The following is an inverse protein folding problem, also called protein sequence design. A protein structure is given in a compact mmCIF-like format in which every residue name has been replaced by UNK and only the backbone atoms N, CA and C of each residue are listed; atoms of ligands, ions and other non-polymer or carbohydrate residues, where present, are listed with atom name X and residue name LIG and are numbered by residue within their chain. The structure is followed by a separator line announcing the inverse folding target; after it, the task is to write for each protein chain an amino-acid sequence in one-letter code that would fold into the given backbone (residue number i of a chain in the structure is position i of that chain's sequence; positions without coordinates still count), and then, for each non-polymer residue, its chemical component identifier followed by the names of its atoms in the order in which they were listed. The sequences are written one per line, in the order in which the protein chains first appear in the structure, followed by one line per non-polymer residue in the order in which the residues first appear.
data_IF_222653774122
#
_entry.id   IF_222653774122
#
_cell.length_a   1.000
_cell.length_b   1.000
_cell.length_c   1.000
_cell.angle_alpha   90.00
_cell.angle_beta   90.00
_cell.angle_gamma   90.00
#
_symmetry.space_group_name_H-M   'P 1'
#
loop_
_entity.id
_entity.type
_entity.pdbx_description
1 polymer ?
#
# COMPACT_ATOMS: atom_id res chain seq x y z
N UNK A 1 -36.38 6.85 -14.80
CA UNK A 1 -35.17 7.12 -15.52
C UNK A 1 -33.92 7.14 -14.80
N UNK A 2 -33.58 7.35 -13.53
CA UNK A 2 -32.89 6.89 -12.65
C UNK A 2 -32.47 5.36 -12.43
N UNK A 3 -33.63 4.65 -12.38
CA UNK A 3 -33.27 3.30 -12.31
C UNK A 3 -32.76 2.36 -13.49
N UNK A 4 -33.08 3.36 -14.51
CA UNK A 4 -32.38 2.42 -15.66
C UNK A 4 -31.16 2.93 -16.27
N UNK A 5 -30.60 4.30 -15.63
CA UNK A 5 -29.53 4.91 -15.90
C UNK A 5 -28.76 3.86 -14.88
N UNK A 6 -28.97 3.85 -13.95
CA UNK A 6 -28.57 2.76 -12.75
C UNK A 6 -27.88 1.85 -13.24
N UNK A 7 -29.09 0.66 -13.75
CA UNK A 7 -28.87 -0.89 -14.49
C UNK A 7 -28.15 -0.53 -15.91
N UNK A 8 -28.05 0.84 -16.66
CA UNK A 8 -26.92 0.72 -17.46
C UNK A 8 -25.54 0.70 -17.32
N UNK A 9 -25.23 1.84 -16.13
CA UNK A 9 -23.64 1.99 -15.38
C UNK A 9 -23.60 0.20 -14.78
N UNK A 10 -24.40 -0.40 -14.39
CA UNK A 10 -24.14 -2.01 -13.76
C UNK A 10 -23.67 -2.89 -15.07
N UNK A 11 -24.39 -2.52 -15.79
CA UNK A 11 -24.08 -3.74 -17.46
C UNK A 11 -22.72 -3.19 -18.24
N UNK A 12 -22.07 -1.87 -17.96
CA UNK A 12 -20.89 -1.40 -18.32
C UNK A 12 -20.00 -2.49 -18.24
N UNK A 13 -18.67 -3.06 -19.53
CA UNK A 13 -17.71 -3.18 -19.40
C UNK A 13 -16.94 -2.65 -18.45
N UNK A 14 -16.86 -1.16 -18.22
CA UNK A 14 -16.16 -0.61 -16.91
C UNK A 14 -16.64 -0.78 -15.49
N UNK A 15 -17.76 -1.26 -15.17
CA UNK A 15 -18.49 -1.85 -13.60
C UNK A 15 -18.07 -3.15 -13.60
N UNK A 16 -17.74 -4.01 -14.49
CA UNK A 16 -17.41 -5.80 -14.42
C UNK A 16 -16.15 -5.31 -14.20
N UNK A 17 -15.10 -4.60 -14.87
CA UNK A 17 -13.90 -4.43 -14.80
C UNK A 17 -13.27 -3.95 -13.17
N UNK A 18 -14.55 -3.19 -12.87
CA UNK A 18 -14.01 -2.64 -11.64
C UNK A 18 -14.06 -4.05 -10.28
N UNK A 19 -15.66 -4.62 -10.69
CA UNK A 19 -15.86 -4.95 -9.88
C UNK A 19 -15.00 -6.77 -9.81
N UNK A 20 -14.12 -6.94 -10.87
CA UNK A 20 -12.93 -8.40 -10.60
C UNK A 20 -11.99 -7.18 -10.14
N UNK A 21 -11.25 -6.19 -10.34
CA UNK A 21 -10.12 -5.92 -9.65
C UNK A 21 -10.12 -5.34 -8.24
N UNK A 22 -11.96 -5.05 -7.70
CA UNK A 22 -12.03 -4.84 -6.61
C UNK A 22 -11.80 -6.44 -5.95
N UNK A 23 -12.57 -7.81 -6.34
CA UNK A 23 -12.37 -8.96 -5.56
C UNK A 23 -10.81 -9.30 -5.57
N UNK A 24 -10.28 -9.16 -6.64
CA UNK A 24 -8.65 -9.05 -6.98
C UNK A 24 -7.26 -7.94 -5.44
N UNK A 25 -8.42 -7.06 -5.44
CA UNK A 25 -7.71 -6.38 -4.11
C UNK A 25 -7.84 -6.93 -3.15
N UNK A 26 -9.57 -7.47 -2.80
CA UNK A 26 -9.86 -7.97 -1.52
C UNK A 26 -9.03 -9.37 -1.23
N UNK A 27 -9.07 -10.23 -1.95
CA UNK A 27 -7.64 -11.34 -2.00
C UNK A 27 -6.63 -11.10 -1.59
N UNK A 28 -6.19 -9.11 -1.56
CA UNK A 28 -4.88 -9.36 -1.01
C UNK A 28 -4.93 -8.71 0.08
N UNK A 29 -5.91 -8.15 0.42
CA UNK A 29 -6.83 -8.39 1.98
C UNK A 29 -6.79 -9.49 3.15
N UNK A 30 -7.70 -10.39 2.08
CA UNK A 30 -8.34 -11.65 2.87
C UNK A 30 -7.02 -12.79 3.30
N UNK A 31 -6.03 -12.86 2.50
CA UNK A 31 -5.41 -13.88 2.36
C UNK A 31 -4.34 -13.74 3.87
N UNK A 32 -3.61 -12.36 4.24
CA UNK A 32 -2.70 -12.13 5.27
C UNK A 32 -4.16 -12.17 6.50
N UNK A 33 -5.38 -11.50 6.65
CA UNK A 33 -5.76 -11.66 7.70
C UNK A 33 -6.86 -13.17 8.13
N UNK A 34 -6.66 -13.75 7.04
CA UNK A 34 -6.99 -15.50 7.55
C UNK A 34 -5.70 -16.38 8.02
N UNK A 35 -4.67 -15.39 7.63
CA UNK A 35 -3.11 -17.05 7.88
C UNK A 35 -2.75 -15.91 9.14
N UNK A 36 -2.99 -14.63 9.89
CA UNK A 36 -2.12 -14.45 10.96
C UNK A 36 -3.05 -14.84 12.19
N UNK A 37 -3.79 -15.14 12.38
CA UNK A 37 -4.39 -15.68 13.40
C UNK A 37 -3.38 -17.48 13.43
N UNK A 38 -3.79 -17.93 12.70
CA UNK A 38 -2.98 -19.25 12.56
C UNK A 38 -0.98 -19.35 12.68
N UNK A 39 -1.02 -17.80 12.25
CA UNK A 39 0.54 -17.91 12.38
C UNK A 39 1.03 -17.45 13.85
N UNK A 40 -0.05 -16.41 14.40
CA UNK A 40 0.20 -16.39 16.00
C UNK A 40 -0.14 -17.61 17.04
N UNK A 41 -1.07 -18.60 16.43
CA UNK A 41 -1.18 -19.75 17.26
C UNK A 41 -0.22 -20.83 17.38
N UNK A 42 0.31 -20.90 16.28
CA UNK A 42 1.81 -22.01 16.11
C UNK A 42 2.96 -21.18 16.35
N UNK A 43 3.29 -19.94 15.86
CA UNK A 43 4.82 -19.12 15.67
C UNK A 43 4.49 -18.04 17.05
N UNK A 44 3.75 -17.81 17.68
CA UNK A 44 3.29 -16.47 18.86
C UNK A 44 3.75 -15.22 18.17
N UNK A 45 3.23 -14.37 18.87
CA UNK A 45 3.64 -12.73 18.55
C UNK A 45 4.85 -12.27 18.26
N UNK A 46 5.57 -12.82 18.64
CA UNK A 46 6.71 -12.64 18.74
C UNK A 46 7.31 -13.55 16.97
N UNK A 47 6.99 -14.23 16.71
CA UNK A 47 7.51 -14.96 15.35
C UNK A 47 6.37 -13.78 14.18
N UNK A 48 5.22 -13.55 14.67
CA UNK A 48 4.45 -12.53 13.59
C UNK A 48 5.38 -11.21 13.65
N UNK A 49 5.50 -10.64 14.56
CA UNK A 49 6.84 -9.49 15.03
C UNK A 49 7.99 -9.43 13.93
N UNK A 50 8.51 -10.85 14.05
CA UNK A 50 9.73 -10.58 12.71
C UNK A 50 9.29 -11.29 11.10
N UNK A 51 8.16 -11.87 11.03
CA UNK A 51 8.31 -11.93 9.94
C UNK A 51 7.30 -10.43 9.29
N UNK A 52 7.08 -9.61 10.12
CA UNK A 52 6.43 -8.29 10.02
C UNK A 52 7.44 -7.42 9.82
N UNK A 53 8.94 -7.60 10.36
CA UNK A 53 9.86 -6.82 9.90
C UNK A 53 10.26 -7.08 8.77
N UNK A 54 10.72 -8.19 8.21
CA UNK A 54 11.09 -8.77 7.33
C UNK A 54 10.15 -8.72 6.19
N UNK A 55 9.00 -8.53 5.97
CA UNK A 55 8.21 -7.97 5.06
C UNK A 55 8.39 -6.30 4.90
N UNK A 56 8.04 -5.95 5.95
CA UNK A 56 8.41 -4.92 6.05
C UNK A 56 9.54 -3.98 5.45
N UNK A 57 10.68 -4.75 5.39
CA UNK A 57 11.88 -4.36 4.82
C UNK A 57 11.90 -4.73 3.29
N UNK A 58 11.49 -5.84 2.73
CA UNK A 58 11.00 -6.22 1.63
C UNK A 58 10.31 -5.45 0.66
N UNK A 59 9.44 -4.66 1.30
CA UNK A 59 8.24 -3.46 1.06
C UNK A 59 9.21 -2.07 0.49
N UNK A 60 9.67 -2.09 1.52
CA UNK A 60 10.82 -1.07 1.56
C UNK A 60 11.35 -1.29 0.03
N UNK A 61 12.37 -2.20 -0.22
CA UNK A 61 13.25 -3.02 -1.00
C UNK A 61 12.39 -2.73 -2.24
N UNK A 62 11.55 -3.35 -2.43
CA UNK A 62 10.13 -3.23 -3.81
C UNK A 62 10.74 -2.05 -4.18
N UNK A 63 10.11 -0.82 -3.79
CA UNK A 63 9.97 0.72 -4.41
C UNK A 63 10.95 0.80 -5.26
N UNK A 64 12.65 0.87 -4.72
CA UNK A 64 13.55 1.19 -5.74
C UNK A 64 13.68 0.16 -6.87
N UNK A 65 12.59 -1.26 -6.75
CA UNK A 65 13.06 -2.08 -8.27
C UNK A 65 12.08 -1.78 -8.67
N UNK A 66 10.68 -1.50 -8.50
CA UNK A 66 9.74 -1.25 -9.46
C UNK A 66 10.02 0.48 -10.00
N UNK A 67 10.47 1.33 -9.57
CA UNK A 67 11.45 2.26 -10.16
C UNK A 67 10.25 2.92 -11.09
N UNK A 68 9.28 3.31 -10.38
CA UNK A 68 7.84 4.41 -11.21
C UNK A 68 7.27 3.82 -12.22
N UNK A 69 7.89 1.97 -12.83
CA UNK A 69 7.20 2.00 -13.97
C UNK A 69 5.49 1.17 -13.62
N UNK A 70 5.26 1.40 -12.09
CA UNK A 70 3.58 1.20 -12.25
C UNK A 70 2.72 2.27 -12.56
N UNK A 71 3.60 3.37 -12.54
CA UNK A 71 2.94 4.84 -12.91
C UNK A 71 3.59 5.09 -14.47
N UNK A 72 4.58 5.06 -14.71
CA UNK A 72 5.49 5.66 -16.04
C UNK A 72 4.39 4.80 -17.21
N UNK A 73 5.18 3.72 -16.77
CA UNK A 73 4.50 2.49 -17.17
C UNK A 73 3.43 2.08 -17.86
N UNK A 74 2.92 1.48 -16.88
CA UNK A 74 1.12 1.71 -17.20
C UNK A 74 0.41 2.67 -18.29
N UNK A 75 0.94 4.10 -17.57
CA UNK A 75 0.11 5.34 -18.51
C UNK A 75 0.95 4.95 -20.16
N UNK A 76 2.69 5.01 -20.45
CA UNK A 76 2.71 4.41 -22.03
C UNK A 76 2.03 3.45 -22.64
N UNK A 77 1.88 2.14 -22.33
CA UNK A 77 1.23 1.14 -22.29
C UNK A 77 -0.36 1.58 -22.94
N UNK A 78 -1.25 2.38 -21.82
CA UNK A 78 -2.39 2.41 -22.02
C UNK A 78 -2.90 3.41 -23.64
N UNK A 79 -1.27 4.50 -23.57
CA UNK A 79 -1.40 5.36 -24.69
C UNK A 79 -1.60 4.63 -26.03
N UNK A 80 -0.64 4.04 -25.89
CA UNK A 80 -0.24 3.16 -26.92
C UNK A 80 -0.49 1.65 -27.09
N UNK A 81 -1.10 1.23 -27.07
CA UNK A 81 -2.04 -0.17 -26.89
C UNK A 81 -1.83 -0.47 -27.89
N UNK A 82 -2.31 -0.17 -29.22
CA UNK A 82 -2.35 -0.85 -30.38
C UNK A 82 -0.89 -0.79 -31.52
N UNK A 83 0.00 -0.26 -30.86
CA UNK A 83 1.51 -0.30 -31.46
C UNK A 83 2.68 -1.06 -30.76
N UNK A 84 2.50 -2.27 -31.05
CA UNK A 84 3.27 -3.17 -30.82
C UNK A 84 4.52 -2.96 -30.87
N UNK A 85 5.25 -2.07 -31.31
CA UNK A 85 6.74 -1.72 -31.42
C UNK A 85 6.94 -1.02 -29.84
N UNK A 86 6.04 0.30 -30.07
CA UNK A 86 6.37 1.01 -28.62
C UNK A 86 5.90 -0.09 -26.93
N UNK A 87 4.97 -0.86 -27.33
CA UNK A 87 4.65 -2.16 -26.17
C UNK A 87 6.17 -2.74 -25.91
N UNK A 88 6.35 -3.25 -26.79
CA UNK A 88 7.79 -3.87 -27.11
C UNK A 88 9.03 -3.12 -26.23
N UNK A 89 9.43 -2.02 -26.85
CA UNK A 89 10.63 -1.02 -26.30
C UNK A 89 10.04 -0.99 -24.82
N UNK A 90 9.20 -0.43 -24.28
CA UNK A 90 8.71 -0.40 -22.97
C UNK A 90 8.68 -1.06 -22.24
N UNK A 91 8.04 -2.52 -22.51
CA UNK A 91 8.12 -3.36 -22.06
C UNK A 91 9.86 -3.93 -21.90
N UNK A 92 10.28 -4.15 -22.92
CA UNK A 92 11.95 -4.79 -22.16
C UNK A 92 12.91 -3.89 -21.92
N UNK A 93 12.46 -2.25 -21.77
CA UNK A 93 13.13 -1.32 -21.68
C UNK A 93 13.43 -1.62 -19.83
N UNK A 94 11.75 -1.47 -19.42
CA UNK A 94 11.55 -1.71 -17.93
C UNK A 94 12.00 -2.71 -17.19
N UNK A 95 11.64 -3.92 -17.99
CA UNK A 95 12.44 -5.29 -17.40
C UNK A 95 14.14 -5.38 -17.16
N UNK A 96 14.32 -4.75 -18.03
CA UNK A 96 15.91 -4.23 -18.34
C UNK A 96 16.42 -3.70 -17.06
N UNK A 97 15.77 -2.53 -16.81
CA UNK A 97 15.99 -1.71 -15.84
C UNK A 97 15.39 -1.84 -14.41
N UNK A 98 14.68 -2.67 -14.57
CA UNK A 98 14.20 -3.23 -13.03
C UNK A 98 15.66 -4.66 -12.44
N UNK A 99 15.75 -5.47 -13.34
CA UNK A 99 16.70 -6.49 -13.65
C UNK A 99 18.08 -5.74 -13.01
N UNK A 100 18.47 -4.62 -13.67
CA UNK A 100 19.83 -3.78 -13.17
C UNK A 100 19.49 -3.09 -11.91
N UNK A 101 18.52 -2.44 -11.35
CA UNK A 101 18.08 -1.77 -9.71
C UNK A 101 17.61 -3.40 -9.12
N UNK A 102 17.49 -4.16 -9.34
CA UNK A 102 17.90 -5.47 -8.43
C UNK A 102 18.51 -6.25 -8.08
N UNK A 103 19.97 -6.41 -8.88
CA UNK A 103 21.22 -6.84 -8.69
C UNK A 103 21.50 -5.26 -7.70
N UNK A 104 21.37 -4.52 -7.87
CA UNK A 104 21.71 -3.33 -7.11
C UNK A 104 21.17 -3.15 -5.47
N UNK A 105 19.86 -3.36 -5.70
CA UNK A 105 18.96 -3.33 -4.46
C UNK A 105 19.25 -4.71 -3.85
N UNK A 106 19.56 -5.96 -4.43
CA UNK A 106 20.04 -7.30 -3.37
C UNK A 106 21.16 -6.96 -2.84
N UNK A 107 21.95 -6.31 -3.82
CA UNK A 107 23.47 -5.81 -2.96
C UNK A 107 23.41 -5.31 -1.82
N UNK A 108 22.63 -4.20 -1.57
CA UNK A 108 22.76 -2.88 -0.62
C UNK A 108 22.02 -3.82 0.74
N UNK A 109 20.76 -4.73 0.37
CA UNK A 109 20.02 -5.46 0.85
C UNK A 109 21.01 -6.51 2.31
N UNK A 110 22.01 -7.21 0.85
CA UNK A 110 22.86 -8.18 2.35
C UNK A 110 23.43 -7.15 2.64
N UNK A 111 24.01 -5.88 2.19
CA UNK A 111 24.95 -5.56 3.04
C UNK A 111 24.44 -4.88 4.37
N UNK A 112 23.13 -4.39 4.15
CA UNK A 112 22.56 -3.98 5.42
C UNK A 112 22.09 -5.43 6.23
N UNK A 113 21.74 -6.36 5.74
CA UNK A 113 21.70 -7.43 6.59
C UNK A 113 22.73 -7.62 7.52
N UNK A 114 23.99 -8.02 6.78
CA UNK A 114 25.26 -8.71 7.35
C UNK A 114 26.12 -7.70 8.74
N UNK A 115 25.87 -6.18 7.56
CA UNK A 115 26.86 -5.27 8.82
C UNK A 115 25.66 -4.33 9.97
N UNK A 116 24.16 -4.17 9.74
CA UNK A 116 23.64 -3.99 10.93
C UNK A 116 22.84 -4.97 12.30
N UNK A 117 23.77 -4.39 13.35
CA UNK A 117 23.38 -5.86 14.22
C UNK A 117 21.55 -5.80 14.19
N UNK A 118 21.02 -5.27 13.81
CA UNK A 118 19.05 -5.42 14.07
C UNK A 118 18.85 -5.90 13.40
N UNK A 119 19.47 -5.99 11.88
CA UNK A 119 18.97 -6.78 10.58
C UNK A 119 20.13 -8.26 11.02
N UNK A 120 20.79 -8.46 11.47
CA UNK A 120 21.60 -9.53 11.78
C UNK A 120 21.40 -10.91 12.27
N UNK A 121 20.50 -10.03 13.77
CA UNK A 121 19.81 -11.25 14.15
C UNK A 121 19.16 -12.05 13.77
N UNK A 122 17.99 -11.68 12.88
CA UNK A 122 16.99 -12.41 11.99
C UNK A 122 17.66 -12.56 10.38
N UNK A 123 18.96 -12.69 10.36
CA UNK A 123 19.24 -12.35 8.75
C UNK A 123 18.95 -13.59 7.64
N UNK A 124 18.26 -15.14 8.30
CA UNK A 124 17.88 -15.71 7.29
C UNK A 124 16.57 -15.49 7.37
N UNK A 125 15.70 -14.93 8.18
CA UNK A 125 14.12 -14.52 7.98
C UNK A 125 13.92 -13.78 6.62
N UNK A 126 14.84 -11.95 6.93
CA UNK A 126 15.09 -11.16 6.02
C UNK A 126 15.22 -11.87 5.05
N UNK A 127 16.39 -12.59 4.74
CA UNK A 127 17.35 -12.91 3.49
C UNK A 127 15.72 -13.87 2.61
N UNK A 128 14.71 -14.58 3.32
CA UNK A 128 14.38 -15.24 2.48
C UNK A 128 13.02 -14.41 2.63
N UNK A 129 12.71 -13.18 3.04
CA UNK A 129 11.55 -12.18 2.91
C UNK A 129 12.27 -11.29 1.59
N UNK A 130 13.54 -11.34 1.08
CA UNK A 130 14.15 -10.85 -0.76
C UNK A 130 13.19 -11.81 -1.47
N UNK A 131 12.46 -12.95 -1.40
CA UNK A 131 11.78 -13.62 -2.56
C UNK A 131 10.74 -12.51 -2.69
N UNK A 132 10.13 -11.80 -1.60
CA UNK A 132 9.23 -11.00 -2.28
C UNK A 132 9.83 -9.87 -2.85
N UNK A 133 10.73 -9.40 -3.18
CA UNK A 133 11.37 -8.18 -3.99
C UNK A 133 11.58 -9.15 -5.37
N UNK A 134 11.95 -10.53 -5.38
CA UNK A 134 11.97 -11.27 -6.54
C UNK A 134 10.56 -11.23 -7.56
N UNK A 135 10.10 -11.66 -6.75
CA UNK A 135 8.48 -12.02 -6.83
C UNK A 135 7.94 -10.40 -7.82
N UNK A 136 8.46 -9.70 -7.11
CA UNK A 136 7.30 -8.44 -7.74
C UNK A 136 8.67 -7.76 -8.96
N UNK A 137 10.11 -8.43 -8.88
CA UNK A 137 10.56 -8.09 -10.47
C UNK A 137 10.11 -8.71 -11.81
N UNK A 138 9.43 -9.43 -11.20
CA UNK A 138 8.92 -10.30 -12.31
C UNK A 138 7.29 -10.04 -12.79
N UNK A 139 6.76 -9.08 -11.78
CA UNK A 139 5.44 -8.76 -11.63
C UNK A 139 4.87 -7.74 -12.63
N UNK A 140 4.01 -8.10 -13.67
CA UNK A 140 3.69 -8.03 -14.88
C UNK A 140 2.35 -6.97 -14.72
N UNK A 141 1.76 -6.96 -13.74
CA UNK A 141 0.28 -6.07 -13.48
C UNK A 141 0.17 -4.82 -13.88
N UNK A 142 1.23 -4.21 -14.13
CA UNK A 142 1.53 -2.76 -14.56
C UNK A 142 0.99 -2.71 -15.92
N UNK A 143 1.74 -3.69 -16.51
CA UNK A 143 1.37 -3.85 -18.29
C UNK A 143 -0.05 -4.01 -18.47
N UNK A 144 -0.81 -5.08 -17.79
CA UNK A 144 -1.91 -5.83 -17.98
C UNK A 144 -2.79 -4.40 -17.46
N UNK A 145 -2.77 -3.72 -15.94
CA UNK A 145 -3.14 -1.99 -15.70
C UNK A 145 -3.51 -1.31 -17.21
N UNK A 146 -2.19 -1.19 -18.10
CA UNK A 146 -1.85 0.27 -19.22
C UNK A 146 -3.13 -1.12 -20.18
N UNK A 147 -2.84 -1.77 -20.05
CA UNK A 147 -4.23 -3.24 -21.12
C UNK A 147 -5.47 -2.56 -20.71
N UNK A 148 -6.08 -2.15 -19.56
CA UNK A 148 -7.22 -2.37 -18.95
C UNK A 148 -7.65 -3.83 -18.42
N UNK A 149 -6.71 -4.83 -18.59
CA UNK A 149 -7.28 -6.64 -18.23
C UNK A 149 -7.06 -6.76 -17.32
N UNK A 150 -7.55 -6.51 -16.66
CA UNK A 150 -8.18 -6.59 -14.65
C UNK A 150 -8.04 -8.08 -14.39
N UNK A 151 -8.70 -8.95 -15.08
CA UNK A 151 -8.86 -10.29 -15.00
C UNK A 151 -6.84 -11.03 -14.91
N UNK A 152 -6.37 -10.68 -15.56
CA UNK A 152 -5.04 -11.38 -15.56
C UNK A 152 -4.45 -10.44 -14.14
N UNK A 153 -4.83 -9.18 -13.85
CA UNK A 153 -4.75 -9.33 -12.72
C UNK A 153 -5.27 -9.69 -11.42
N UNK A 154 -6.24 -9.58 -11.05
CA UNK A 154 -7.03 -10.70 -9.97
C UNK A 154 -6.25 -11.56 -10.32
N UNK A 155 -6.58 -12.72 -11.10
CA UNK A 155 -5.69 -14.22 -11.49
C UNK A 155 -4.07 -14.14 -10.58
N UNK A 156 -3.46 -13.20 -11.13
CA UNK A 156 -1.89 -13.09 -10.10
C UNK A 156 -1.94 -13.03 -8.65
N UNK A 157 -3.27 -11.98 -8.47
CA UNK A 157 -3.13 -12.14 -6.74
C UNK A 157 -3.84 -12.96 -6.50
N UNK A 158 -5.04 -13.82 -6.72
CA UNK A 158 -5.79 -15.15 -6.78
C UNK A 158 -4.43 -16.00 -6.21
N UNK A 159 -4.18 -16.39 -7.36
CA UNK A 159 -2.65 -17.31 -7.61
C UNK A 159 -1.66 -17.59 -5.93
N UNK A 160 -0.94 -16.10 -6.31
CA UNK A 160 -0.11 -15.88 -5.67
C UNK A 160 -0.56 -16.04 -4.21
N UNK A 161 -1.63 -15.71 -3.63
CA UNK A 161 -2.75 -16.15 -2.21
C UNK A 161 -2.81 -17.51 -2.29
N UNK A 162 -3.40 -18.08 -3.11
CA UNK A 162 -3.19 -19.04 -2.68
C UNK A 162 -2.56 -20.14 -2.60
N UNK A 163 -1.50 -20.18 -3.51
CA UNK A 163 -0.47 -20.85 -3.48
C UNK A 163 0.78 -20.54 -1.39
N UNK A 164 0.18 -19.14 -1.09
CA UNK A 164 0.85 -17.98 0.00
C UNK A 164 0.29 -18.97 1.57
N UNK A 165 -0.93 -18.69 1.06
CA UNK A 165 -1.80 -19.22 2.31
C UNK A 165 -1.55 -20.78 1.95
N UNK A 166 -1.92 -21.52 1.48
CA UNK A 166 -1.84 -22.91 1.33
C UNK A 166 -0.36 -23.48 1.74
N UNK A 167 0.92 -22.62 1.52
CA UNK A 167 1.95 -23.27 1.98
C UNK A 167 2.31 -23.03 3.61
N UNK A 168 1.78 -21.72 3.88
CA UNK A 168 1.54 -21.55 5.41
C UNK A 168 1.18 -22.49 5.88
N UNK A 169 -0.19 -23.19 5.75
CA UNK A 169 -1.38 -23.78 6.17
C UNK A 169 -0.62 -25.43 6.38
N UNK A 170 0.21 -26.05 5.41
CA UNK A 170 0.99 -27.33 5.39
C UNK A 170 2.62 -27.15 5.91
N UNK A 171 2.86 -25.66 5.93
CA UNK A 171 4.55 -26.30 6.09
C UNK A 171 4.82 -25.58 7.39
N UNK A 172 3.98 -24.48 8.11
CA UNK A 172 4.43 -23.87 9.28
C UNK A 172 3.56 -24.59 10.22
N UNK A 173 4.62 -25.30 11.34
CA UNK A 173 4.05 -26.01 11.82
C UNK A 173 4.73 -26.34 13.73
N UNK A 174 5.81 -25.82 13.29
CA UNK A 174 6.79 -25.23 14.91
C UNK A 174 7.21 -23.67 14.85
N UNK A 175 6.92 -22.92 15.82
CA UNK A 175 7.63 -21.82 16.13
C UNK A 175 8.60 -21.33 15.37
N UNK A 176 9.57 -22.03 15.15
CA UNK A 176 10.84 -21.87 14.30
C UNK A 176 10.62 -21.57 13.07
N UNK A 177 9.23 -22.26 12.39
CA UNK A 177 9.16 -21.98 11.57
C UNK A 177 8.45 -20.38 10.60
N UNK A 178 8.34 -19.84 11.51
CA UNK A 178 8.17 -18.14 10.96
C UNK A 178 9.27 -17.78 9.72
N UNK A 179 10.37 -18.00 10.11
CA UNK A 179 11.45 -17.57 8.76
C UNK A 179 10.72 -18.29 7.60
N UNK A 180 9.94 -18.94 7.27
CA UNK A 180 9.50 -19.26 6.07
C UNK A 180 8.14 -18.64 5.82
N UNK A 181 7.66 -17.64 6.81
CA UNK A 181 6.21 -17.19 6.21
C UNK A 181 6.04 -16.12 5.09
N UNK A 182 7.13 -15.30 4.71
CA UNK A 182 7.60 -14.22 3.74
C UNK A 182 8.10 -14.89 2.95
N UNK A 183 9.39 -15.97 3.36
CA UNK A 183 9.38 -17.20 1.48
C UNK A 183 8.31 -17.33 0.87
N UNK A 184 6.97 -18.20 1.74
CA UNK A 184 5.78 -18.57 0.92
C UNK A 184 5.42 -17.31 0.09
N UNK A 185 4.63 -16.23 0.85
CA UNK A 185 4.78 -14.97 0.38
C UNK A 185 5.07 -14.61 -1.39
N UNK A 186 6.65 -14.99 -1.12
CA UNK A 186 7.88 -14.55 -2.45
C UNK A 186 7.48 -15.38 -3.52
N UNK A 187 7.26 -17.22 -3.07
CA UNK A 187 7.38 -17.79 -3.80
C UNK A 187 6.01 -17.82 -4.39
N UNK A 188 4.57 -17.60 -3.65
CA UNK A 188 3.55 -17.32 -4.45
C UNK A 188 3.43 -16.38 -5.19
N UNK A 189 3.85 -15.09 -4.93
CA UNK A 189 4.20 -14.31 -5.84
C UNK A 189 4.96 -14.03 -7.09
N UNK A 190 6.30 -14.88 -7.45
CA UNK A 190 7.47 -15.54 -8.00
C UNK A 190 6.57 -16.34 -9.10
N UNK A 191 6.08 -17.49 -8.89
CA UNK A 191 4.89 -18.12 -9.79
C UNK A 191 3.63 -17.61 -9.93
N UNK A 192 2.75 -17.23 -9.48
CA UNK A 192 2.04 -16.10 -10.19
C UNK A 192 2.35 -15.01 -11.07
N UNK A 193 3.66 -14.26 -10.45
CA UNK A 193 3.76 -13.41 -11.65
C UNK A 193 4.69 -13.84 -12.81
N UNK A 194 5.43 -15.18 -13.15
CA UNK A 194 5.87 -15.55 -13.85
C UNK A 194 4.88 -16.56 -15.28
N UNK A 195 3.50 -16.67 -14.33
CA UNK A 195 2.47 -17.20 -15.55
C UNK A 195 2.12 -15.92 -16.19
N UNK A 196 1.54 -14.36 -15.52
CA UNK A 196 1.60 -13.39 -16.47
C UNK A 196 2.60 -12.90 -16.91
N UNK A 197 3.75 -13.09 -16.66
CA UNK A 197 4.78 -12.56 -17.86
C UNK A 197 5.12 -13.71 -18.79
N UNK A 198 5.12 -14.52 -18.73
CA UNK A 198 5.39 -15.86 -19.94
C UNK A 198 3.66 -15.45 -20.76
N UNK A 199 2.83 -15.34 -20.38
CA UNK A 199 1.34 -14.89 -21.11
C UNK A 199 2.02 -13.83 -21.93
N UNK A 200 2.45 -12.53 -21.35
CA UNK A 200 2.76 -11.17 -22.24
C UNK A 200 3.56 -11.97 -23.25
N UNK A 201 4.80 -12.38 -22.89
CA UNK A 201 6.28 -12.71 -23.57
C UNK A 201 5.94 -13.45 -24.79
N UNK A 202 4.64 -14.67 -24.72
CA UNK A 202 4.54 -15.32 -25.83
C UNK A 202 3.61 -15.39 -26.74
N UNK A 203 2.25 -14.32 -26.02
CA UNK A 203 1.11 -13.26 -26.59
C UNK A 203 1.48 -12.17 -27.52
N UNK A 204 2.31 -11.71 -27.32
CA UNK A 204 3.17 -10.79 -28.09
C UNK A 204 4.32 -10.86 -28.90
N UNK A 205 5.18 -12.00 -28.29
CA UNK A 205 6.19 -12.37 -29.21
C UNK A 205 7.15 -10.96 -29.19
N UNK A 206 7.67 -11.00 -28.05
CA UNK A 206 8.78 -9.72 -27.66
C UNK A 206 9.70 -10.27 -27.44
N UNK A 207 10.82 -9.53 -27.93
CA UNK A 207 12.16 -9.51 -28.36
C UNK A 207 13.01 -8.41 -27.04
N UNK A 208 13.92 -9.10 -26.15
CA UNK A 208 14.70 -8.54 -25.39
C UNK A 208 15.75 -7.50 -26.69
N UNK A 209 16.00 -7.91 -27.79
CA UNK A 209 16.83 -7.00 -28.99
C UNK A 209 16.38 -5.29 -29.10
N UNK A 210 15.52 -5.20 -28.78
CA UNK A 210 14.71 -3.88 -28.74
C UNK A 210 15.34 -2.66 -27.83
N UNK A 211 16.11 -3.27 -26.67
CA UNK A 211 16.01 -2.42 -25.41
C UNK A 211 17.57 -2.32 -25.36
N UNK A 212 18.36 -0.96 -24.60
CA UNK A 212 19.97 -1.44 -24.09
C UNK A 212 20.23 -0.47 -23.30
N UNK A 213 21.26 -0.93 -22.68
CA UNK A 213 21.62 0.35 -21.64
C UNK A 213 21.30 1.42 -21.35
N UNK A 214 21.41 2.10 -22.30
CA UNK A 214 21.70 3.37 -22.16
C UNK A 214 19.72 3.96 -22.29
N UNK A 215 18.91 3.12 -22.96
CA UNK A 215 17.68 3.59 -22.36
C UNK A 215 17.38 3.13 -20.85
N UNK A 216 17.82 2.39 -20.22
CA UNK A 216 17.40 1.85 -18.94
C UNK A 216 18.00 2.93 -18.20
N UNK A 217 19.38 3.26 -18.44
CA UNK A 217 19.92 4.54 -17.58
C UNK A 217 18.98 5.95 -17.56
N UNK A 218 18.40 6.19 -19.05
CA UNK A 218 17.90 7.17 -19.33
C UNK A 218 16.41 7.49 -18.26
N UNK A 219 16.00 5.83 -17.90
CA UNK A 219 14.30 5.46 -17.52
C UNK A 219 14.81 5.82 -16.31
N UNK A 220 15.48 5.56 -15.64
CA UNK A 220 16.66 5.86 -14.21
C UNK A 220 16.64 7.33 -13.72
N UNK A 221 17.04 7.86 -14.63
CA UNK A 221 17.05 9.35 -14.26
C UNK A 221 15.78 10.19 -14.64
N UNK A 222 15.43 9.59 -15.54
CA UNK A 222 13.55 10.44 -15.56
C UNK A 222 12.99 10.36 -14.34
N UNK A 223 12.75 9.01 -13.92
CA UNK A 223 12.32 8.50 -12.51
C UNK A 223 12.13 8.56 -11.27
N UNK A 224 13.71 8.72 -11.24
CA UNK A 224 14.10 9.13 -9.79
C UNK A 224 13.61 9.88 -8.97
N UNK A 225 12.79 11.07 -9.25
CA UNK A 225 11.88 12.09 -8.28
C UNK A 225 10.98 11.56 -7.83
N UNK A 226 10.38 10.56 -8.89
CA UNK A 226 9.13 10.08 -8.81
C UNK A 226 9.12 8.63 -7.32
N UNK A 227 10.68 7.97 -7.65
CA UNK A 227 11.17 7.19 -7.07
C UNK A 227 11.34 7.48 -5.94
N UNK A 228 12.18 8.41 -5.59
CA UNK A 228 12.34 9.17 -3.96
C UNK A 228 11.00 9.43 -3.72
N UNK A 229 10.02 9.79 -3.92
CA UNK A 229 8.96 10.60 -3.35
C UNK A 229 8.18 9.14 -2.86
N UNK A 230 8.39 8.29 -3.50
CA UNK A 230 7.86 6.58 -3.04
C UNK A 230 8.58 6.28 -2.38
N UNK A 231 9.75 5.99 -2.20
CA UNK A 231 10.51 5.35 -0.84
C UNK A 231 10.34 6.29 0.43
N UNK A 232 10.26 7.67 -0.03
CA UNK A 232 9.84 8.37 1.48
C UNK A 232 8.23 7.81 2.12
N UNK A 233 6.97 8.06 1.17
CA UNK A 233 6.23 7.29 1.53
C UNK A 233 5.96 5.71 2.27
N UNK A 234 6.92 4.92 1.32
CA UNK A 234 6.83 3.50 1.74
C UNK A 234 7.55 3.59 3.00
N UNK A 235 8.81 4.28 3.54
CA UNK A 235 9.44 4.42 4.96
C UNK A 235 8.18 4.94 6.01
N UNK A 236 6.99 5.47 5.69
CA UNK A 236 6.21 6.10 6.31
C UNK A 236 5.17 4.81 6.62
N UNK A 237 4.77 4.14 5.36
CA UNK A 237 4.08 3.28 5.66
C UNK A 237 4.61 2.14 6.64
N UNK A 238 5.78 1.62 5.94
CA UNK A 238 6.55 0.17 6.37
C UNK A 238 7.51 0.59 7.78
N UNK A 239 8.00 1.55 7.67
CA UNK A 239 9.11 1.42 8.86
C UNK A 239 8.82 1.44 10.48
N UNK A 240 7.63 2.08 10.64
CA UNK A 240 7.09 1.63 11.55
C UNK A 240 6.94 0.92 12.69
N UNK A 241 6.98 -0.96 11.81
CA UNK A 241 7.18 -2.24 12.53
C UNK A 241 8.41 -2.56 12.58
N UNK A 242 9.18 -1.67 11.86
CA UNK A 242 10.94 -2.19 12.08
C UNK A 242 11.37 -1.50 13.27
N UNK A 243 10.60 -0.19 13.78
CA UNK A 243 11.06 1.11 14.74
C UNK A 243 10.49 0.30 16.55
N UNK A 244 9.54 -0.11 16.30
CA UNK A 244 9.04 -0.82 17.07
C UNK A 244 9.46 -2.23 17.60
N UNK A 245 10.26 -2.93 16.61
CA UNK A 245 10.97 -4.70 17.34
C UNK A 245 12.10 -3.90 18.01
N UNK A 246 12.68 -2.85 17.07
CA UNK A 246 13.98 -2.05 17.33
C UNK A 246 14.03 -1.46 18.78
N UNK A 247 12.90 -0.92 19.04
CA UNK A 247 13.23 -0.21 20.50
C UNK A 247 11.83 -1.10 21.44
N UNK A 248 11.03 -1.88 21.24
CA UNK A 248 10.11 -3.09 22.04
C UNK A 248 10.52 -4.13 22.28
N UNK A 249 11.19 -5.06 20.76
CA UNK A 249 11.52 -6.14 20.20
C UNK A 249 10.29 -6.53 19.76
N UNK A 250 10.97 -7.51 19.30
CA UNK A 250 9.80 -8.25 18.33
C UNK A 250 8.19 -9.09 19.04
N UNK A 251 8.20 -9.78 19.76
CA UNK A 251 6.97 -9.29 20.75
C UNK A 251 5.96 -8.52 20.18
N UNK A 252 5.91 -7.18 21.02
CA UNK A 252 6.19 -5.47 20.93
C UNK A 252 5.62 -5.85 19.43
N UNK A 253 6.45 -6.21 18.08
CA UNK A 253 6.12 -5.72 17.51
C UNK A 253 5.19 -6.66 17.13
N UNK A 254 4.72 -7.74 16.85
CA UNK A 254 3.77 -8.78 17.06
C UNK A 254 2.78 -8.01 17.42
N UNK A 255 2.27 -7.80 18.42
CA UNK A 255 0.97 -6.91 18.91
C UNK A 255 0.75 -5.87 17.94
N UNK A 256 2.03 -5.06 17.74
CA UNK A 256 1.44 -3.85 16.17
C UNK A 256 1.41 -4.70 15.55
N UNK A 257 1.57 -5.22 14.57
CA UNK A 257 1.56 -6.07 13.46
C UNK A 257 0.02 -6.53 13.59
N UNK A 258 -0.84 -7.01 14.55
CA UNK A 258 -2.24 -7.50 14.83
C UNK A 258 -2.86 -6.21 14.48
N UNK A 259 -2.87 -5.24 15.39
CA UNK A 259 -3.74 -4.04 15.52
C UNK A 259 -3.31 -3.11 13.44
N UNK A 260 -2.05 -3.07 13.08
CA UNK A 260 -1.83 -2.43 11.99
C UNK A 260 -2.65 -3.17 11.08
N UNK A 261 -2.90 -4.75 11.45
CA UNK A 261 -3.35 -5.48 10.29
C UNK A 261 -4.80 -4.97 9.80
N UNK A 262 -5.49 -4.49 10.86
CA UNK A 262 -6.76 -4.08 10.90
C UNK A 262 -6.96 -2.21 10.61
N UNK A 263 -6.15 -1.50 11.15
CA UNK A 263 -5.94 -0.52 9.85
C UNK A 263 -5.39 -0.52 9.04
N UNK A 264 -4.40 -1.27 8.25
CA UNK A 264 -4.04 -1.40 6.78
C UNK A 264 -5.46 -1.97 5.92
N UNK A 265 -6.83 -2.24 6.37
CA UNK A 265 -7.45 -2.92 5.42
C UNK A 265 -8.44 -1.33 5.10
N UNK A 266 -8.62 -0.47 6.74
CA UNK A 266 -9.23 0.86 6.35
C UNK A 266 -8.04 1.63 5.28
N UNK A 267 -7.13 1.95 5.63
CA UNK A 267 -5.81 2.34 4.75
C UNK A 267 -6.35 2.21 3.05
N UNK A 268 -6.39 0.59 2.72
CA UNK A 268 -6.60 -0.20 1.43
C UNK A 268 -7.93 0.28 1.18
N UNK A 269 -9.07 0.41 1.79
CA UNK A 269 -10.07 1.02 1.62
C UNK A 269 -10.13 2.60 1.17
N UNK A 270 -9.63 3.71 1.75
CA UNK A 270 -9.45 4.85 1.63
C UNK A 270 -8.92 4.63 0.30
N UNK A 271 -7.84 4.62 -0.05
CA UNK A 271 -7.13 4.14 -1.42
C UNK A 271 -7.91 3.88 -2.46
N UNK A 272 -8.23 2.81 -2.62
CA UNK A 272 -9.42 2.26 -3.23
C UNK A 272 -10.75 3.14 -3.75
N UNK A 273 -11.48 3.61 -2.59
CA UNK A 273 -12.07 4.85 -2.68
C UNK A 273 -12.24 6.02 -3.69
N UNK A 274 -10.69 6.32 -3.01
CA UNK A 274 -10.22 8.07 -3.65
C UNK A 274 -9.84 7.47 -4.89
N UNK A 275 -9.23 6.16 -5.47
CA UNK A 275 -9.24 6.36 -6.84
C UNK A 275 -10.58 6.13 -7.67
N UNK A 276 -11.23 5.40 -7.22
CA UNK A 276 -13.01 5.35 -7.61
C UNK A 276 -13.54 6.78 -7.95
N UNK A 277 -12.92 7.94 -7.03
CA UNK A 277 -14.43 8.85 -7.21
C UNK A 277 -13.87 10.25 -7.58
N UNK A 278 -12.26 10.19 -7.69
CA UNK A 278 -11.13 11.09 -7.84
C UNK A 278 -11.29 11.85 -9.17
N UNK A 279 -11.47 10.82 -9.94
CA UNK A 279 -11.56 11.79 -11.66
C UNK A 279 -12.65 11.89 -11.90
N UNK A 280 -14.26 11.85 -10.39
CA UNK A 280 -15.48 13.08 -10.99
C UNK A 280 -15.53 14.24 -10.26
N UNK A 281 -14.45 13.96 -9.18
CA UNK A 281 -14.50 15.32 -8.34
C UNK A 281 -13.47 16.13 -9.02
N UNK A 282 -12.56 16.11 -9.81
CA UNK A 282 -11.64 16.69 -10.65
C UNK A 282 -12.96 17.39 -11.92
N UNK A 283 -13.47 16.34 -12.47
CA UNK A 283 -14.33 17.00 -13.86
C UNK A 283 -15.29 17.87 -13.15
N UNK A 284 -15.66 17.79 -12.04
CA UNK A 284 -16.77 18.59 -11.29
C UNK A 284 -16.16 20.02 -10.61
N UNK A 285 -14.82 19.69 -10.19
CA UNK A 285 -14.15 20.81 -9.67
C UNK A 285 -13.86 21.94 -10.74
N UNK A 286 -13.39 21.26 -12.30
CA UNK A 286 -13.15 21.90 -13.56
C UNK A 286 -14.41 22.98 -13.98
N UNK A 287 -15.75 22.01 -14.01
CA UNK A 287 -16.78 22.15 -14.44
C UNK A 287 -17.27 23.42 -13.21
N UNK A 288 -17.25 23.82 -12.45
CA UNK A 288 -17.37 24.67 -11.29
C UNK A 288 -17.42 23.84 -10.08
N UNK A 289 -16.58 24.56 -9.38
CA UNK A 289 -15.71 25.07 -8.29
C UNK A 289 -16.78 24.69 -6.86
N UNK A 290 -17.53 25.43 -6.91
CA UNK A 290 -18.89 25.45 -5.66
C UNK A 290 -19.77 23.74 -5.96
N UNK A 291 -20.01 23.79 -7.16
CA UNK A 291 -20.72 22.61 -7.37
C UNK A 291 -19.47 21.18 -7.00
N UNK A 292 -18.57 21.16 -7.73
CA UNK A 292 -17.95 19.92 -7.47
C UNK A 292 -17.00 20.24 -6.16
N UNK A 293 -16.83 20.98 -4.95
CA UNK A 293 -16.92 21.03 -3.57
C UNK A 293 -17.77 20.47 -2.98
N UNK A 294 -18.78 20.72 -3.40
CA UNK A 294 -20.64 20.50 -2.77
C UNK A 294 -20.66 18.74 -3.34
N UNK A 295 -20.62 18.70 -3.79
CA UNK A 295 -20.27 17.00 -4.63
C UNK A 295 -19.41 16.32 -3.43
N UNK A 296 -17.91 16.84 -3.64
CA UNK A 296 -17.01 16.32 -2.72
C UNK A 296 -17.18 16.23 -0.90
N UNK A 297 -18.07 17.38 -0.70
CA UNK A 297 -18.32 16.68 1.00
C UNK A 297 -19.50 15.71 0.93
N UNK A 298 -20.27 15.76 0.28
CA UNK A 298 -21.64 14.63 0.32
C UNK A 298 -20.97 13.69 -0.29
N UNK A 299 -20.45 13.25 -0.58
CA UNK A 299 -19.47 11.93 -1.31
C UNK A 299 -18.54 11.40 -0.80
N UNK A 300 -17.54 12.33 0.27
CA UNK A 300 -17.02 11.72 1.61
C UNK A 300 -17.61 11.63 2.73
N UNK A 301 -18.50 12.12 3.08
CA UNK A 301 -19.23 12.70 4.14
C UNK A 301 -19.79 11.66 4.27
N UNK A 302 -20.65 10.60 3.30
CA UNK A 302 -21.49 9.81 3.06
C UNK A 302 -20.38 8.62 3.42
N UNK A 303 -19.64 8.34 2.78
CA UNK A 303 -18.01 7.71 2.83
C UNK A 303 -17.72 7.57 3.98
N UNK A 304 -17.13 8.82 4.86
CA UNK A 304 -16.50 8.81 6.03
C UNK A 304 -17.87 7.98 7.49
N UNK A 305 -18.93 8.72 6.89
CA UNK A 305 -20.26 7.95 7.95
C UNK A 305 -20.05 6.68 8.15
N UNK A 306 -20.05 5.44 6.92
CA UNK A 306 -19.72 4.57 6.73
C UNK A 306 -18.94 3.92 7.66
N UNK A 307 -17.49 4.65 7.27
CA UNK A 307 -16.23 3.90 8.15
C UNK A 307 -16.16 3.94 9.71
N UNK A 308 -16.73 5.01 10.02
CA UNK A 308 -16.91 5.50 11.23
C UNK A 308 -18.48 4.45 11.93
N UNK A 309 -19.34 3.79 11.47
CA UNK A 309 -20.23 3.02 11.45
C UNK A 309 -19.77 1.66 11.55
N UNK A 310 -18.42 1.36 11.11
CA UNK A 310 -17.70 0.23 11.38
C UNK A 310 -16.46 0.54 12.26
N UNK A 311 -15.98 1.37 11.97
CA UNK A 311 -14.80 1.49 13.22
C UNK A 311 -15.28 1.49 14.80
N UNK A 312 -16.87 1.89 14.84
CA UNK A 312 -18.19 1.68 16.03
C UNK A 312 -17.54 0.62 16.14
N UNK A 313 -18.42 -0.69 15.42
CA UNK A 313 -18.63 -1.87 15.46
C UNK A 313 -17.06 -2.51 15.91
N UNK A 314 -16.17 -2.57 15.45
CA UNK A 314 -14.64 -3.21 15.98
C UNK A 314 -14.28 -2.54 17.02
N UNK A 315 -14.82 -1.30 17.27
CA UNK A 315 -14.41 -0.65 18.82
C UNK A 315 -15.00 -1.50 19.93
N UNK A 316 -16.20 -1.75 19.98
CA UNK A 316 -17.14 -2.36 21.10
C UNK A 316 -17.18 -4.01 20.91
N UNK A 317 -16.63 -4.40 19.48
CA UNK A 317 -16.06 -6.21 19.48
C UNK A 317 -14.42 -6.13 19.89
N UNK A 318 -13.70 -5.72 20.08
CA UNK A 318 -12.32 -5.25 20.48
C UNK A 318 -12.14 -6.82 21.09
N UNK A 319 -12.00 -7.11 22.12
CA UNK A 319 -12.00 -8.71 22.51
C UNK A 319 -12.46 -9.57 21.91
N UNK A 320 -13.34 -9.59 20.88
CA UNK A 320 -13.94 -11.02 19.67
C UNK A 320 -13.03 -10.71 19.29
N UNK A 321 -12.44 -9.62 18.71
CA UNK A 321 -11.50 -9.61 17.07
C UNK A 321 -10.16 -9.68 17.76
N UNK A 322 -9.58 -9.91 19.29
CA UNK A 322 -7.87 -10.11 19.61
C UNK A 322 -8.22 -11.92 19.56
N UNK A 323 -9.38 -12.43 20.47
CA UNK A 323 -9.09 -13.92 20.13
C UNK A 323 -9.57 -14.35 19.11
N UNK A 324 -10.09 -14.03 17.54
CA UNK A 324 -10.13 -14.12 16.85
C UNK A 324 -8.45 -14.33 16.28
N UNK A 325 -7.76 -13.31 16.43
CA UNK A 325 -6.11 -13.04 15.76
C UNK A 325 -5.32 -14.08 17.13
N UNK A 326 -6.18 -15.02 17.76
CA UNK A 326 -5.49 -16.05 18.79
C UNK A 326 -4.62 -15.41 19.77
N UNK A 327 -4.86 -13.90 20.04
CA UNK A 327 -3.87 -12.97 21.17
C UNK A 327 -4.48 -14.09 22.55
N UNK A 328 -3.00 -14.29 23.30
CA UNK A 328 -3.19 -14.88 24.83
C UNK A 328 -4.26 -14.25 25.55
N UNK A 329 -4.97 -15.00 26.40
CA UNK A 329 -6.26 -14.00 27.36
C UNK A 329 -5.59 -13.22 27.93
N UNK A 330 -4.70 -13.39 28.53
CA UNK A 330 -3.96 -12.48 29.61
C UNK A 330 -3.80 -11.13 28.97
N UNK A 331 -3.14 -10.88 27.62
CA UNK A 331 -2.71 -9.78 27.09
C UNK A 331 -4.07 -9.37 26.27
N UNK A 332 -5.11 -9.62 26.28
CA UNK A 332 -6.19 -9.35 25.14
C UNK A 332 -6.53 -7.85 26.00
N UNK A 333 -6.71 -8.40 27.37
CA UNK A 333 -6.83 -6.85 28.46
C UNK A 333 -5.84 -6.01 28.41
N UNK A 334 -4.47 -6.23 28.18
CA UNK A 334 -3.69 -5.46 27.99
C UNK A 334 -3.74 -4.64 26.38
N UNK A 335 -4.08 -5.35 25.78
CA UNK A 335 -3.79 -5.09 24.21
C UNK A 335 -5.21 -4.22 23.39
N UNK A 336 -6.31 -4.58 24.34
CA UNK A 336 -7.78 -3.69 24.31
C UNK A 336 -7.67 -2.09 24.10
N UNK A 337 -7.00 -1.69 24.83
CA UNK A 337 -6.90 -0.49 25.10
C UNK A 337 -6.01 -0.11 23.82
N UNK A 338 -4.72 -0.27 23.97
CA UNK A 338 -4.20 -0.43 22.47
C UNK A 338 -4.91 -0.32 21.28
N UNK A 339 -5.46 -1.11 21.37
CA UNK A 339 -6.33 -1.30 19.77
C UNK A 339 -7.64 -0.73 19.65
N UNK A 340 -8.05 -0.33 20.77
CA UNK A 340 -8.99 1.10 20.35
C UNK A 340 -8.32 2.34 20.12
N UNK A 341 -7.52 2.61 20.63
CA UNK A 341 -6.24 3.74 20.40
C UNK A 341 -5.92 3.60 18.59
N UNK A 342 -5.42 2.65 18.49
CA UNK A 342 -4.91 2.30 16.86
C UNK A 342 -6.33 2.58 16.02
N UNK A 343 -7.55 2.27 16.87
CA UNK A 343 -9.00 2.19 15.78
C UNK A 343 -8.70 4.29 15.31
N UNK A 344 -8.78 4.59 16.27
CA UNK A 344 -8.57 6.26 16.24
C UNK A 344 -7.93 6.41 14.73
N UNK A 345 -6.94 5.80 14.01
CA UNK A 345 -6.05 6.02 12.95
C UNK A 345 -6.68 6.13 11.73
N UNK A 346 -7.44 5.09 11.40
CA UNK A 346 -8.46 5.19 10.27
C UNK A 346 -9.52 6.51 10.17
N UNK A 347 -9.63 6.67 11.66
CA UNK A 347 -10.59 8.19 11.43
C UNK A 347 -10.07 9.25 10.87
N UNK A 348 -8.69 10.00 11.22
CA UNK A 348 -8.05 10.94 10.82
C UNK A 348 -7.52 10.04 9.53
N UNK A 349 -7.08 9.22 9.01
CA UNK A 349 -7.28 8.53 7.85
C UNK A 349 -7.96 8.99 6.98
N UNK A 350 -8.95 8.83 7.05
CA UNK A 350 -10.54 9.14 6.40
C UNK A 350 -10.32 10.80 5.77
N UNK A 351 -10.10 11.79 6.70
CA UNK A 351 -9.98 12.93 7.14
C UNK A 351 -8.91 13.21 5.93
N UNK A 352 -7.85 12.82 5.99
CA UNK A 352 -6.63 13.63 5.35
C UNK A 352 -6.86 12.70 3.60
N UNK A 353 -6.97 10.97 3.81
CA UNK A 353 -7.30 11.16 1.97
C UNK A 353 -8.20 12.01 1.19
N UNK A 354 -9.76 12.37 2.17
CA UNK A 354 -10.22 13.11 1.52
C UNK A 354 -10.18 14.44 1.32
N UNK A 355 -9.26 14.71 2.01
CA UNK A 355 -8.71 16.51 1.46
C UNK A 355 -7.36 15.99 0.57
N UNK A 356 -6.56 15.22 0.38
CA UNK A 356 -6.01 14.93 -0.30
C UNK A 356 -6.61 15.02 -1.70
N UNK A 357 -7.34 14.49 -2.16
CA UNK A 357 -8.56 14.24 -3.10
C UNK A 357 -8.15 16.09 -3.68
N UNK A 358 -8.66 16.61 -2.91
CA UNK A 358 -8.95 18.14 -3.08
C UNK A 358 -7.62 18.94 -3.46
N UNK A 359 -5.98 18.60 -2.80
CA UNK A 359 -4.79 19.08 -2.90
C UNK A 359 -4.55 18.18 -4.38
N UNK A 360 -4.62 17.70 -4.80
CA UNK A 360 -4.71 16.91 -6.09
C UNK A 360 -5.32 17.57 -7.11
N UNK A 361 -6.70 17.45 -6.86
CA UNK A 361 -7.62 18.40 -7.68
C UNK A 361 -7.32 19.88 -8.42
N UNK A 362 -6.84 20.41 -7.63
CA UNK A 362 -6.07 21.95 -7.10
C UNK A 362 -4.21 22.07 -7.92
N UNK A 363 -4.02 20.90 -8.37
CA UNK A 363 -3.04 20.68 -9.09
C UNK A 363 -1.54 20.86 -7.75
N UNK A 364 -1.60 20.74 -6.28
CA UNK A 364 -0.84 21.26 -5.31
C UNK A 364 0.27 20.06 -5.30
N UNK A 365 0.50 18.82 -6.39
CA UNK A 365 1.30 17.74 -6.04
C UNK A 365 2.83 18.01 -5.58
N UNK A 366 3.11 19.16 -5.84
CA UNK A 366 5.00 20.11 -5.31
C UNK A 366 4.39 19.63 -3.88
N UNK A 367 3.34 20.14 -3.00
CA UNK A 367 3.01 20.58 -2.14
C UNK A 367 2.78 19.91 -1.13
N UNK A 368 2.35 18.69 -1.66
CA UNK A 368 1.37 17.16 -1.43
C UNK A 368 3.15 16.16 -0.75
N UNK A 369 4.47 16.20 -2.01
CA UNK A 369 5.34 15.78 -1.87
C UNK A 369 6.38 16.06 -0.55
N UNK A 370 5.94 17.55 -0.31
CA UNK A 370 7.00 18.49 0.56
C UNK A 370 6.20 18.22 2.44
N UNK A 371 4.91 17.74 2.30
CA UNK A 371 4.14 17.51 3.24
C UNK A 371 4.56 16.22 3.81
N UNK A 372 4.26 15.33 2.48
CA UNK A 372 4.38 13.96 2.68
C UNK A 372 6.56 13.49 3.49
N UNK A 373 7.31 13.96 2.82
CA UNK A 373 8.22 14.12 2.74
C UNK A 373 8.60 14.61 5.11
N UNK A 374 8.26 15.52 4.75
CA UNK A 374 8.16 16.22 6.50
C UNK A 374 7.51 15.43 7.21
N UNK A 375 6.67 15.45 7.09
CA UNK A 375 5.78 14.32 7.87
C UNK A 375 6.11 12.71 7.77
N UNK A 376 7.12 12.45 7.32
CA UNK A 376 7.72 10.67 7.32
C UNK A 376 8.50 10.69 8.27
N UNK A 377 9.93 11.89 7.95
CA UNK A 377 11.10 12.33 8.88
C UNK A 377 10.49 12.82 10.42
N UNK A 378 9.24 13.14 10.58
CA UNK A 378 8.92 13.83 12.31
C UNK A 378 7.80 12.54 12.71
N UNK A 379 7.15 11.76 11.55
CA UNK A 379 6.65 10.70 11.96
C UNK A 379 7.76 9.47 13.14
N UNK A 380 8.41 9.44 12.42
CA UNK A 380 9.84 8.16 12.71
C UNK A 380 10.43 8.69 13.54
N UNK A 381 10.80 10.20 13.78
CA UNK A 381 11.67 10.93 15.23
C UNK A 381 10.46 10.69 16.42
N UNK A 382 9.36 11.11 16.03
CA UNK A 382 8.37 11.41 17.33
C UNK A 382 8.15 9.76 17.71
N UNK A 383 7.83 9.13 16.73
CA UNK A 383 7.30 7.31 17.37
C UNK A 383 8.69 6.71 18.00
N UNK A 384 10.09 7.10 17.62
CA UNK A 384 11.12 6.76 18.12
C UNK A 384 11.29 7.05 19.83
N UNK A 385 10.33 8.26 19.94
CA UNK A 385 10.48 9.19 21.52
C UNK A 385 9.25 8.66 22.14
N UNK A 386 8.16 8.47 21.69
CA UNK A 386 6.90 7.93 22.31
C UNK A 386 7.26 6.22 22.82
N UNK A 387 7.47 5.70 21.58
CA UNK A 387 7.98 4.06 22.03
C UNK A 387 8.42 3.88 22.94
N UNK A 388 9.82 5.21 23.00
CA UNK A 388 10.71 4.74 24.32
C UNK A 388 10.33 5.12 25.91
N UNK A 389 9.37 6.44 25.59
CA UNK A 389 8.46 7.04 26.76
C UNK A 389 7.43 6.23 27.41
N UNK A 390 6.34 5.58 26.36
CA UNK A 390 4.81 5.32 26.85
C UNK A 390 4.68 3.65 25.91
N UNK A 391 5.83 3.52 25.23
CA UNK A 391 5.89 1.48 24.51
C UNK A 391 5.04 1.77 23.41
N UNK A 392 4.24 0.74 23.22
CA UNK A 392 3.49 0.43 22.09
C UNK A 392 2.36 1.53 21.90
N UNK A 393 1.49 1.95 22.91
CA UNK A 393 0.96 3.15 23.06
C UNK A 393 1.24 4.69 22.22
N UNK A 394 2.96 4.53 22.78
CA UNK A 394 3.18 5.50 21.74
C UNK A 394 3.64 5.34 20.35
N UNK A 395 3.33 4.34 19.44
CA UNK A 395 3.23 4.28 18.22
C UNK A 395 2.23 4.47 17.81
N UNK A 396 0.97 4.49 18.38
CA UNK A 396 -0.16 4.88 17.79
C UNK A 396 -0.63 5.72 17.63
N UNK A 397 -0.21 6.49 19.12
CA UNK A 397 -0.32 8.53 19.63
C UNK A 397 0.68 9.13 18.20
N UNK A 398 1.74 8.45 18.10
CA UNK A 398 2.70 9.54 17.00
C UNK A 398 1.77 9.37 15.63
N UNK A 399 1.64 8.60 15.30
CA UNK A 399 0.62 8.01 13.99
C UNK A 399 -0.34 9.16 14.03
N UNK A 400 -1.01 8.96 15.24
CA UNK A 400 -2.53 9.49 15.34
C UNK A 400 -2.20 11.60 15.36
N UNK A 401 -0.94 11.47 16.09
CA UNK A 401 -0.37 12.95 15.93
C UNK A 401 -0.21 13.39 14.48
N UNK A 402 0.73 12.72 13.32
CA UNK A 402 1.27 13.04 12.49
C UNK A 402 -0.03 13.29 11.23
N UNK A 403 -1.01 11.98 11.76
CA UNK A 403 -2.19 12.29 10.68
C UNK A 403 -3.01 13.63 10.65
N UNK A 404 -2.99 14.29 12.13
CA UNK A 404 -3.51 15.52 12.52
C UNK A 404 -2.74 16.72 12.04
N UNK A 405 -1.35 16.24 11.85
CA UNK A 405 -0.65 17.53 11.38
C UNK A 405 -0.93 17.36 10.14
N UNK A 406 -0.69 16.51 9.25
CA UNK A 406 -1.57 16.64 7.80
C UNK A 406 -2.62 16.73 7.34
N UNK A 407 -3.42 16.68 8.21
CA UNK A 407 -4.68 17.37 8.17
C UNK A 407 -4.67 18.91 8.17
N UNK A 408 -4.34 19.70 9.36
CA UNK A 408 -3.83 20.68 9.20
C UNK A 408 -3.21 21.36 8.16
N UNK A 409 -2.09 21.22 7.88
CA UNK A 409 -1.97 21.19 6.86
C UNK A 409 -1.97 21.77 5.60
N UNK A 410 -2.96 20.25 5.33
CA UNK A 410 -3.82 20.35 3.90
C UNK A 410 -4.93 21.24 3.76
N UNK A 411 -5.57 21.39 5.44
CA UNK A 411 -6.58 22.55 5.53
C UNK A 411 -5.87 24.10 5.45
N UNK A 412 -4.83 24.60 5.72
CA UNK A 412 -3.77 25.62 5.80
C UNK A 412 -3.86 25.78 4.22
N UNK A 413 -3.68 24.79 3.61
CA UNK A 413 -3.26 25.23 1.69
C UNK A 413 -4.82 25.13 1.12
N UNK A 414 -5.79 24.60 1.62
CA UNK A 414 -7.07 24.58 0.73
C UNK A 414 -7.96 25.50 1.12
N UNK A 415 -7.65 26.99 2.17
CA UNK A 415 -7.86 27.42 3.24
C UNK A 415 -8.59 28.45 1.89
N UNK A 416 -7.05 29.01 1.47
CA UNK A 416 -6.82 30.02 0.02
C UNK A 416 -8.03 29.37 -1.00
N UNK A 417 -8.24 28.51 -1.09
CA UNK A 417 -9.15 28.12 -2.31
C UNK A 417 -10.49 27.73 -2.19
N UNK A 418 -11.05 27.56 -1.17
CA UNK A 418 -12.21 27.21 -0.35
C UNK A 418 -12.87 28.79 -0.08
N UNK A 419 -11.94 29.71 0.67
CA UNK A 419 -12.50 30.69 1.06
C UNK A 419 -12.43 31.74 0.01
N UNK A 420 -11.87 31.89 -0.87
CA UNK A 420 -11.76 33.02 -2.19
C UNK A 420 -12.85 32.69 -3.18
N UNK A 421 -13.26 31.87 -2.87
CA UNK A 421 -14.69 31.59 -3.62
C UNK A 421 -15.75 32.12 -3.12
N UNK A 422 -15.54 32.98 -1.86
CA UNK A 422 -16.70 33.50 -1.60
C UNK A 422 -16.34 35.13 -1.95
N UNK A 423 -15.18 35.71 -2.32
CA UNK A 423 -14.72 37.45 -2.37
C UNK A 423 -14.92 37.38 -4.37
N UNK A 424 -15.15 36.14 -4.98
CA UNK A 424 -15.27 36.18 -6.39
C UNK A 424 -16.67 36.38 -6.49
N UNK A 425 -18.11 36.38 -6.15
CA UNK A 425 -19.07 36.00 -5.97
C UNK A 425 -19.97 37.87 -5.36
N UNK A 426 -19.25 38.11 -4.87
CA UNK A 426 -19.50 39.66 -4.14
C UNK A 426 -19.32 40.43 -5.39
N UNK A 427 -18.01 40.21 -6.50
CA UNK A 427 -18.04 41.36 -6.99
C UNK A 427 -18.70 41.52 -8.65
N UNK A 428 -19.55 40.22 -8.79
CA UNK A 428 -20.18 40.12 -10.01
C UNK A 428 -21.67 40.32 -9.74
N UNK A 429 -22.11 40.65 -8.44
CA UNK A 429 -23.60 41.23 -8.45
C UNK A 429 -23.83 43.13 -8.23
#
# INVERSE_FOLDING_TARGET
MLKNRLLNKFKSKQFKNFIIYGLGQAVNLIGPLLVIPYIVHICGEEGLGKAGVGFSFALIAIVLVDYGSYINGTKVIAINNANRDILEEKFTTIYLTKFLLLLVVLFLCLLLIFTIPFFKKDASQILLSLLIVVGQFINPTWFFQGLQNFKWISLINIVSKVIYVGCVLLFIQKPQDYIYINAFLGIGSIVASSFGFLKIYYQYSFSFKTTSISKATQLIKEEFSLTVSQLFFSFYQYAPIMLVSYVGGDFMAGQYRIIDQVVMIFRTYFQMFFNFIYAEICLKIYQNIRIGINNWKITNGYNYLLVLVLLLLFFFNTQIILTFFKVNEQDVFKLAPLFKTGLLIPVFMGISFALKQLIFAFDKNKIYIKITLFSTVLSLGLMYLFLKNIGLLGAFLSTIIIESFIIIMYLIILKQYLFKTKECNEKVN
#
